data_IF_564068446215
#
_entry.id   IF_564068446215
#
_cell.length_a   1.000
_cell.length_b   1.000
_cell.length_c   1.000
_cell.angle_alpha   90.00
_cell.angle_beta   90.00
_cell.angle_gamma   90.00
#
_symmetry.space_group_name_H-M   'P 1'
#
loop_
_entity.id
_entity.type
_entity.pdbx_description
1 polymer ?
#
# COMPACT_ATOMS: atom_id res chain seq x y z
N UNK A 1 -22.39 4.89 -33.50
CA UNK A 1 -22.69 4.75 -31.75
C UNK A 1 -21.42 4.06 -31.32
N UNK A 2 -20.86 4.94 -30.55
CA UNK A 2 -19.60 4.36 -28.87
C UNK A 2 -20.05 4.44 -27.56
N UNK A 3 -20.64 2.94 -27.57
CA UNK A 3 -20.88 2.90 -26.14
C UNK A 3 -19.64 2.28 -25.72
N UNK A 4 -18.34 2.94 -24.70
CA UNK A 4 -17.35 2.39 -23.95
C UNK A 4 -18.05 1.13 -23.27
N UNK A 5 -18.16 0.02 -23.59
CA UNK A 5 -18.44 -1.47 -22.96
C UNK A 5 -17.55 -1.31 -22.10
N UNK A 6 -17.93 -1.51 -20.63
CA UNK A 6 -17.15 -1.99 -19.63
C UNK A 6 -17.88 -3.04 -18.52
N UNK A 7 -16.81 -3.98 -17.41
CA UNK A 7 -17.23 -4.54 -16.53
C UNK A 7 -16.64 -3.39 -15.43
N UNK A 8 -18.04 -2.90 -13.99
CA UNK A 8 -17.87 -2.11 -13.05
C UNK A 8 -18.04 -2.94 -12.02
N UNK A 9 -17.33 -3.35 -11.21
CA UNK A 9 -16.60 -3.80 -9.38
C UNK A 9 -17.10 -2.47 -9.09
N UNK A 10 -18.06 -3.13 -8.23
CA UNK A 10 -18.42 -1.80 -7.02
C UNK A 10 -18.05 -2.49 -5.39
N UNK A 11 -17.35 -1.61 -4.68
CA UNK A 11 -16.70 -2.53 -3.25
C UNK A 11 -18.01 -1.70 -2.50
N UNK A 12 -18.95 -2.81 -1.34
CA UNK A 12 -19.42 -2.17 -0.64
C UNK A 12 -18.58 -1.82 0.91
N UNK A 13 -17.53 -1.37 0.48
CA UNK A 13 -16.34 -1.05 1.53
C UNK A 13 -15.08 -0.98 0.43
N UNK A 14 -14.38 0.47 0.66
CA UNK A 14 -12.87 0.59 -0.04
C UNK A 14 -11.91 -0.24 0.29
N UNK A 15 -11.50 -0.77 -0.73
CA UNK A 15 -10.52 -1.73 -0.98
C UNK A 15 -9.06 -0.95 -1.52
N UNK A 16 -7.94 -1.81 -0.93
CA UNK A 16 -6.49 -0.85 -1.36
C UNK A 16 -5.98 -1.86 -2.19
N UNK A 17 -6.21 -3.00 -3.40
CA UNK A 17 -6.28 -3.85 -4.44
C UNK A 17 -7.30 -4.26 -4.77
N UNK A 18 -7.14 -3.51 -6.52
CA UNK A 18 -7.69 -4.71 -7.08
C UNK A 18 -7.12 -4.97 -8.38
N UNK A 19 -7.12 -6.06 -9.56
CA UNK A 19 -7.13 -6.33 -10.70
C UNK A 19 -7.96 -7.68 -10.97
N UNK A 20 -7.80 -8.24 -12.39
CA UNK A 20 -8.17 -9.66 -13.18
C UNK A 20 -7.67 -9.69 -14.46
N UNK A 21 -7.64 -11.13 -14.44
CA UNK A 21 -6.54 -11.42 -15.66
C UNK A 21 -7.39 -11.27 -16.38
N UNK A 22 -6.59 -10.49 -17.85
CA UNK A 22 -7.52 -10.65 -19.41
C UNK A 22 -7.56 -11.79 -19.74
N UNK A 23 -9.16 -12.67 -20.09
CA UNK A 23 -9.21 -14.39 -20.34
C UNK A 23 -9.12 -13.39 -21.84
N UNK A 24 -7.98 -14.90 -22.97
CA UNK A 24 -8.14 -14.86 -23.92
C UNK A 24 -8.95 -14.96 -25.08
N UNK A 25 -9.50 -13.52 -24.94
CA UNK A 25 -10.21 -13.41 -26.25
C UNK A 25 -10.05 -12.68 -27.12
N UNK A 26 -9.06 -12.20 -27.27
CA UNK A 26 -8.40 -11.46 -28.40
C UNK A 26 -8.70 -9.73 -28.21
N UNK A 27 -9.12 -9.68 -26.90
CA UNK A 27 -8.98 -7.63 -26.85
C UNK A 27 -7.75 -7.68 -26.01
N UNK A 28 -7.91 -5.66 -25.72
CA UNK A 28 -6.90 -5.23 -25.16
C UNK A 28 -7.88 -4.41 -23.88
N UNK A 29 -7.61 -4.43 -22.85
CA UNK A 29 -8.59 -4.18 -21.82
C UNK A 29 -7.75 -2.93 -20.90
N UNK A 30 -8.26 -1.97 -20.35
CA UNK A 30 -7.74 -1.06 -19.59
C UNK A 30 -8.90 -1.03 -18.21
N UNK A 31 -7.67 -1.13 -17.35
CA UNK A 31 -8.03 -0.93 -15.53
C UNK A 31 -8.30 0.73 -15.52
N UNK A 32 -9.50 1.30 -14.74
CA UNK A 32 -9.92 2.51 -14.17
C UNK A 32 -10.08 2.04 -12.93
N UNK A 33 -9.45 2.79 -11.68
CA UNK A 33 -9.85 2.74 -10.48
C UNK A 33 -10.07 3.92 -9.65
N UNK A 34 -11.48 4.16 -9.18
CA UNK A 34 -12.18 5.19 -9.05
C UNK A 34 -12.21 5.60 -6.85
N UNK A 35 -12.31 6.37 -6.48
CA UNK A 35 -12.98 6.36 -4.89
C UNK A 35 -14.20 6.97 -4.94
N UNK A 36 -14.35 6.90 -3.62
CA UNK A 36 -16.27 7.36 -3.45
C UNK A 36 -17.12 8.82 -4.23
N UNK A 37 -15.91 10.15 -4.18
CA UNK A 37 -16.31 10.87 -5.28
C UNK A 37 -15.94 10.71 -6.38
N UNK A 38 -15.92 9.62 -7.16
CA UNK A 38 -16.15 8.99 -8.97
C UNK A 38 -14.63 9.82 -9.46
N UNK A 39 -13.43 10.57 -8.48
CA UNK A 39 -12.26 10.59 -9.14
C UNK A 39 -11.13 9.64 -9.47
N UNK A 40 -10.86 9.71 -10.43
CA UNK A 40 -9.85 8.52 -11.10
C UNK A 40 -8.73 8.28 -10.17
N UNK A 41 -8.50 7.27 -9.74
CA UNK A 41 -7.40 7.45 -8.47
C UNK A 41 -5.60 6.23 -8.81
N UNK A 42 -6.67 5.52 -10.15
CA UNK A 42 -5.34 4.33 -11.47
C UNK A 42 -6.26 4.66 -12.15
N UNK A 43 -5.35 4.63 -13.51
CA UNK A 43 -5.74 4.69 -15.11
C UNK A 43 -4.77 4.42 -15.97
N UNK A 44 -5.48 4.36 -17.10
CA UNK A 44 -4.28 4.02 -17.99
C UNK A 44 -3.29 2.79 -18.13
N UNK A 45 -3.75 2.13 -17.44
CA UNK A 45 -2.54 0.48 -17.64
C UNK A 45 -3.45 -0.16 -18.50
N UNK A 46 -3.31 -0.69 -20.19
CA UNK A 46 -3.90 -2.01 -20.58
C UNK A 46 -2.99 -2.72 -20.44
N UNK A 47 -3.68 -4.43 -20.59
CA UNK A 47 -3.25 -5.03 -20.72
C UNK A 47 -4.06 -6.00 -22.02
N UNK A 48 -3.07 -7.18 -22.44
CA UNK A 48 -3.26 -7.67 -23.47
C UNK A 48 -3.85 -8.72 -23.24
N UNK A 49 -4.03 -9.62 -23.95
CA UNK A 49 -4.89 -11.26 -23.61
C UNK A 49 -3.80 -11.72 -23.13
N UNK A 50 -4.20 -12.27 -22.01
CA UNK A 50 -3.40 -13.71 -21.06
C UNK A 50 -2.85 -12.46 -19.95
N UNK A 51 -2.91 -11.49 -20.02
CA UNK A 51 -2.20 -10.25 -18.61
C UNK A 51 -3.13 -9.71 -17.58
N UNK A 52 -2.25 -10.04 -16.43
CA UNK A 52 -2.79 -9.36 -15.31
C UNK A 52 -3.23 -8.13 -15.78
N UNK A 53 -4.06 -6.83 -15.31
CA UNK A 53 -4.18 -5.55 -14.70
C UNK A 53 -4.53 -5.82 -13.34
N UNK A 54 -4.12 -4.67 -13.02
CA UNK A 54 -4.73 -4.84 -11.65
C UNK A 54 -3.32 -3.07 -10.99
N UNK A 55 -4.03 -2.83 -9.24
CA UNK A 55 -3.60 -1.83 -8.75
C UNK A 55 -3.39 -2.39 -7.46
N UNK A 56 -3.02 -1.84 -6.77
CA UNK A 56 -1.91 -1.86 -5.27
C UNK A 56 -2.03 -0.38 -4.42
N UNK A 57 -2.46 -0.21 -4.08
CA UNK A 57 -2.78 1.14 -3.03
C UNK A 57 -2.17 1.08 -1.63
N UNK A 58 -1.34 2.12 -0.56
CA UNK A 58 -1.18 1.99 0.22
C UNK A 58 -2.17 1.55 1.54
N UNK A 59 -3.32 2.42 1.10
CA UNK A 59 -4.61 2.71 1.97
C UNK A 59 -5.69 2.29 1.26
N UNK A 60 -7.14 1.95 1.75
CA UNK A 60 -8.22 1.39 1.37
C UNK A 60 -8.75 2.32 0.49
N UNK A 61 -8.80 2.76 -0.59
CA UNK A 61 -9.29 4.54 -1.57
C UNK A 61 -10.19 3.90 -2.62
N UNK A 62 -10.15 2.67 -2.66
CA UNK A 62 -10.45 2.06 -4.33
C UNK A 62 -11.68 1.53 -3.84
N UNK A 63 -13.33 2.17 -4.47
CA UNK A 63 -15.17 1.86 -4.59
C UNK A 63 -15.13 1.28 -5.26
N UNK A 64 -14.76 1.98 -6.46
CA UNK A 64 -14.98 0.85 -7.82
C UNK A 64 -13.97 0.68 -9.47
N UNK A 65 -14.06 -0.49 -9.73
CA UNK A 65 -12.84 -0.37 -10.66
C UNK A 65 -13.84 -0.94 -11.79
N UNK A 66 -13.36 -0.22 -13.01
CA UNK A 66 -13.98 -0.32 -14.25
C UNK A 66 -12.87 -1.21 -15.26
N UNK A 67 -13.37 -2.03 -15.90
CA UNK A 67 -12.30 -2.53 -16.69
C UNK A 67 -13.67 -2.33 -17.84
N UNK A 68 -12.47 -1.77 -18.80
CA UNK A 68 -13.06 -1.24 -20.14
C UNK A 68 -12.57 -1.82 -21.28
N UNK A 69 -13.19 -2.16 -21.70
CA UNK A 69 -13.22 -2.69 -23.47
C UNK A 69 -12.39 -2.21 -24.29
N UNK A 70 -10.79 -2.44 -24.87
CA UNK A 70 -9.98 -1.75 -25.93
C UNK A 70 -10.29 -2.55 -26.87
N UNK A 71 -10.38 -2.18 -28.07
CA UNK A 71 -10.41 -2.93 -29.40
C UNK A 71 -9.06 -2.62 -29.91
N UNK A 72 -8.28 -3.70 -30.00
CA UNK A 72 -7.15 -3.87 -31.24
C UNK A 72 -7.03 -5.08 -32.41
N UNK A 73 -7.89 -6.27 -31.64
CA UNK A 73 -7.08 -7.55 -32.00
C UNK A 73 -9.03 -8.05 -33.15
N UNK A 74 -9.59 -6.96 -33.43
CA UNK A 74 -10.90 -7.65 -34.34
C UNK A 74 -11.75 -8.39 -33.63
N UNK A 75 -12.06 -8.69 -32.67
CA UNK A 75 -12.92 -8.99 -31.63
C UNK A 75 -14.10 -8.18 -31.06
N UNK A 76 -14.91 -8.75 -30.84
CA UNK A 76 -16.77 -7.91 -30.17
C UNK A 76 -16.65 -8.09 -28.95
N UNK A 77 -15.91 -8.06 -27.92
CA UNK A 77 -15.62 -8.45 -26.14
C UNK A 77 -14.56 -8.52 -25.81
N UNK A 78 -14.47 -8.53 -24.28
CA UNK A 78 -13.89 -9.33 -23.50
C UNK A 78 -14.31 -9.79 -22.36
N UNK A 79 -13.49 -11.13 -21.95
CA UNK A 79 -13.89 -11.38 -20.80
C UNK A 79 -12.63 -10.86 -19.64
N UNK A 80 -12.97 -11.45 -18.49
CA UNK A 80 -11.64 -11.22 -17.18
C UNK A 80 -12.32 -12.90 -16.63
N UNK A 81 -10.70 -13.00 -15.75
CA UNK A 81 -10.60 -14.30 -15.24
C UNK A 81 -10.11 -13.98 -13.50
N UNK A 82 -10.11 -14.48 -12.55
CA UNK A 82 -9.51 -14.61 -11.42
C UNK A 82 -9.11 -12.73 -10.73
N UNK A 83 -10.58 -12.54 -11.02
CA UNK A 83 -11.10 -11.13 -10.01
C UNK A 83 -10.46 -11.07 -8.99
N UNK A 84 -9.15 -10.53 -8.79
CA UNK A 84 -8.00 -10.19 -7.50
C UNK A 84 -8.58 -9.18 -6.80
N UNK A 85 -9.27 -8.61 -4.98
CA UNK A 85 -8.94 -7.74 -4.24
C UNK A 85 -8.63 -7.81 -3.24
N UNK A 86 -8.14 -6.66 -1.99
CA UNK A 86 -7.78 -7.04 -1.00
C UNK A 86 -7.83 -5.67 -0.13
N UNK A 87 -8.22 -5.60 0.90
CA UNK A 87 -7.84 -4.35 2.08
C UNK A 87 -6.69 -4.51 2.58
N UNK A 88 -5.88 -2.77 2.49
CA UNK A 88 -4.72 -3.11 2.98
C UNK A 88 -4.83 -3.69 4.38
N UNK A 89 -3.60 -4.04 5.11
CA UNK A 89 -3.36 -4.64 6.16
C UNK A 89 -3.49 -3.27 7.42
N UNK A 90 -3.90 -3.42 8.46
CA UNK A 90 -3.58 -2.25 9.51
C UNK A 90 -2.46 -2.10 9.78
N UNK A 91 -2.34 -0.96 10.01
CA UNK A 91 -0.37 -0.28 10.32
C UNK A 91 -0.04 -1.01 11.49
N UNK A 92 1.02 -1.97 11.17
CA UNK A 92 1.58 -2.59 12.49
C UNK A 92 2.07 -1.22 13.04
N UNK A 93 1.27 -1.22 14.31
CA UNK A 93 2.17 -0.25 15.50
C UNK A 93 3.55 -0.15 15.43
N UNK A 94 4.37 0.73 15.44
CA UNK A 94 5.56 0.92 16.29
C UNK A 94 5.73 0.30 17.04
N UNK A 95 6.94 -0.41 17.76
CA UNK A 95 6.98 -0.61 18.82
C UNK A 95 7.30 0.27 19.64
N UNK A 96 6.55 0.05 20.56
CA UNK A 96 6.49 1.04 22.12
C UNK A 96 7.53 1.10 22.79
N UNK A 97 8.80 1.45 22.91
CA UNK A 97 9.45 1.73 23.97
C UNK A 97 9.36 0.74 25.20
N UNK A 98 9.39 -0.13 25.69
CA UNK A 98 9.47 -0.78 27.30
C UNK A 98 9.60 -0.14 28.31
N UNK A 99 8.99 0.41 29.35
CA UNK A 99 9.75 1.07 30.65
C UNK A 99 11.16 0.72 31.00
N UNK A 100 11.20 -0.35 30.98
CA UNK A 100 12.54 -1.11 31.53
C UNK A 100 13.82 -1.07 30.58
N UNK A 101 13.73 -0.35 28.86
CA UNK A 101 14.52 0.08 28.16
C UNK A 101 14.05 1.59 28.32
N UNK A 102 13.48 2.12 28.94
CA UNK A 102 13.62 3.58 29.19
C UNK A 102 14.43 3.84 30.94
N UNK A 103 14.14 3.31 31.48
CA UNK A 103 14.31 2.93 32.86
C UNK A 103 16.01 2.47 32.69
N UNK A 104 16.86 1.41 31.84
CA UNK A 104 17.79 1.19 31.27
C UNK A 104 18.59 2.27 31.15
N UNK A 105 18.13 3.07 29.76
CA UNK A 105 19.19 4.08 29.11
C UNK A 105 18.49 5.13 30.00
N UNK A 106 18.08 5.81 30.85
CA UNK A 106 17.89 6.67 31.96
C UNK A 106 19.35 6.38 33.24
N UNK A 107 19.35 4.91 33.09
CA UNK A 107 19.90 4.63 34.25
C UNK A 107 21.36 4.42 34.06
N UNK A 108 21.06 4.12 32.98
CA UNK A 108 22.93 4.05 31.83
C UNK A 108 23.34 5.82 31.84
N UNK A 109 22.82 6.53 31.67
CA UNK A 109 22.94 8.31 31.11
C UNK A 109 23.32 8.78 32.60
N UNK A 110 22.78 8.59 33.92
CA UNK A 110 22.95 8.73 34.91
C UNK A 110 23.87 8.28 35.71
N UNK A 111 24.29 6.48 35.58
CA UNK A 111 25.50 5.91 35.91
C UNK A 111 26.71 6.83 35.90
N UNK A 112 27.29 6.60 34.36
CA UNK A 112 28.23 7.35 33.21
C UNK A 112 28.42 8.56 33.98
N UNK A 113 27.23 9.03 33.95
CA UNK A 113 27.84 11.09 34.09
C UNK A 113 28.23 11.13 35.43
N UNK A 114 27.39 10.47 36.35
CA UNK A 114 27.77 10.51 38.10
C UNK A 114 29.04 9.42 38.55
N UNK A 115 29.36 8.92 37.58
CA UNK A 115 30.73 8.29 37.80
C UNK A 115 31.94 8.72 37.19
N UNK A 116 31.60 9.65 35.69
CA UNK A 116 32.31 10.70 35.24
C UNK A 116 32.87 12.22 36.43
N UNK A 117 31.73 12.49 36.92
CA UNK A 117 31.92 13.31 38.44
C UNK A 117 32.83 12.65 39.36
N UNK A 118 32.25 12.01 39.85
CA UNK A 118 33.31 11.54 40.84
C UNK A 118 34.66 11.11 40.46
N UNK A 119 35.42 10.79 39.41
CA UNK A 119 36.48 10.60 38.97
C UNK A 119 37.80 11.37 39.27
N UNK A 120 36.76 13.00 38.77
CA UNK A 120 36.88 13.84 38.61
C UNK A 120 37.62 14.60 40.14
N UNK A 121 36.37 14.59 41.14
CA UNK A 121 36.65 15.33 42.09
C UNK A 121 38.07 14.16 43.13
N UNK A 122 38.42 13.28 43.07
CA UNK A 122 39.09 12.16 43.32
C UNK A 122 40.43 12.77 43.08
N UNK A 123 40.82 12.82 41.77
CA UNK A 123 42.00 13.65 41.32
C UNK A 123 42.63 14.82 42.00
N UNK A 124 41.66 15.48 41.79
CA UNK A 124 41.85 17.02 42.98
C UNK A 124 42.14 16.77 44.08
N UNK A 125 41.99 15.95 44.91
CA UNK A 125 42.36 15.55 46.11
C UNK A 125 43.75 15.10 46.78
N UNK A 126 44.86 14.42 45.22
CA UNK A 126 45.66 13.97 45.32
C UNK A 126 46.82 14.95 44.48
N UNK A 127 47.06 16.24 44.34
CA UNK A 127 47.75 17.16 43.98
C UNK A 127 48.25 17.45 45.18
N UNK A 128 49.46 17.76 45.66
CA UNK A 128 50.43 17.75 46.57
C UNK A 128 50.37 19.11 46.94
#
# INVERSE_FOLDING_TARGET
MCFICFIEVTFASPVSKVGAWNDPTGSQIQLLATNAGGSTIFGDVLADQGEFVGVSLPTNQIERALFQFRTTQGVSGFTIDDLTYAVAAAPTPSPIPEPASLLLLGTGVAGFGMLSLYRRHSQQRQRP
#
